data_IF_478142850111
#
_entry.id   IF_478142850111
#
_cell.length_a   1.000
_cell.length_b   1.000
_cell.length_c   1.000
_cell.angle_alpha   90.00
_cell.angle_beta   90.00
_cell.angle_gamma   90.00
#
_symmetry.space_group_name_H-M   'P 1'
#
loop_
_entity.id
_entity.type
_entity.pdbx_description
1 polymer ?
#
# COMPACT_ATOMS: atom_id res chain seq x y z
N UNK A 1 -21.93 -2.90 6.09
CA UNK A 1 -20.83 -2.49 5.24
C UNK A 1 -19.99 -1.19 5.11
N UNK A 2 -18.72 -1.44 5.12
CA UNK A 2 -17.74 -0.37 5.35
C UNK A 2 -18.10 0.62 4.20
N UNK A 3 -18.41 2.42 4.58
CA UNK A 3 -19.02 3.11 4.03
C UNK A 3 -17.53 3.88 2.60
N UNK A 4 -17.97 4.23 1.72
CA UNK A 4 -17.03 5.16 1.06
C UNK A 4 -15.92 5.56 2.01
N UNK A 5 -16.43 6.75 2.63
CA UNK A 5 -15.16 7.14 3.44
C UNK A 5 -14.77 6.40 4.21
N UNK A 6 -15.22 5.15 5.07
CA UNK A 6 -13.75 4.59 5.88
C UNK A 6 -12.84 3.51 4.56
N UNK A 7 -13.59 3.25 3.80
CA UNK A 7 -12.35 2.91 2.25
C UNK A 7 -11.45 3.69 1.95
N UNK A 8 -11.75 5.20 2.11
CA UNK A 8 -10.90 6.10 1.82
C UNK A 8 -9.93 6.22 2.72
N UNK A 9 -10.39 5.99 3.85
CA UNK A 9 -9.37 6.37 4.79
C UNK A 9 -8.60 4.97 5.69
N UNK A 10 -8.96 3.96 4.96
CA UNK A 10 -8.31 2.32 4.51
C UNK A 10 -6.82 2.90 3.95
N UNK A 11 -7.64 2.97 2.65
CA UNK A 11 -6.02 3.31 1.44
C UNK A 11 -5.14 4.29 1.98
N UNK A 12 -5.84 5.64 2.31
CA UNK A 12 -4.95 6.55 3.01
C UNK A 12 -4.30 6.22 3.71
N UNK A 13 -4.59 5.22 5.07
CA UNK A 13 -3.74 4.76 5.75
C UNK A 13 -2.67 3.76 5.25
N UNK A 14 -3.00 3.18 4.18
CA UNK A 14 -2.04 2.29 3.82
C UNK A 14 -0.89 2.53 2.78
N UNK A 15 -1.12 3.95 2.55
CA UNK A 15 -0.17 4.75 1.49
C UNK A 15 0.73 5.10 2.36
N UNK A 16 0.51 5.88 3.80
CA UNK A 16 1.23 6.24 4.56
C UNK A 16 2.37 5.30 5.45
N UNK A 17 1.77 3.80 5.22
CA UNK A 17 2.42 2.98 5.73
C UNK A 17 3.59 2.82 4.85
N UNK A 18 2.81 3.02 3.54
CA UNK A 18 4.22 2.53 2.46
C UNK A 18 5.18 3.19 2.54
N UNK A 19 4.42 4.72 2.56
CA UNK A 19 5.63 5.41 2.31
C UNK A 19 7.01 5.78 3.61
N UNK A 20 6.36 5.40 4.86
CA UNK A 20 7.45 4.76 6.18
C UNK A 20 8.00 4.00 5.74
N UNK A 21 7.46 3.07 4.97
CA UNK A 21 8.46 1.86 4.68
C UNK A 21 9.19 2.05 3.60
N UNK A 22 9.24 3.01 2.42
CA UNK A 22 10.07 3.42 1.56
C UNK A 22 11.12 4.28 2.08
N UNK A 23 10.65 4.88 3.19
CA UNK A 23 11.48 6.22 3.83
C UNK A 23 12.62 5.12 4.24
N UNK A 24 12.18 4.12 5.31
CA UNK A 24 13.15 3.14 5.60
C UNK A 24 14.09 2.71 5.46
N UNK A 25 13.74 1.81 4.15
CA UNK A 25 14.46 1.02 3.14
C UNK A 25 15.56 2.55 2.20
N UNK A 26 15.09 3.16 1.72
CA UNK A 26 16.03 4.41 1.20
C UNK A 26 16.85 4.74 2.64
N UNK A 27 16.75 4.56 3.66
CA UNK A 27 17.73 5.23 4.98
C UNK A 27 18.53 4.27 5.49
N UNK A 28 17.95 2.74 4.99
CA UNK A 28 19.08 2.00 5.50
C UNK A 28 19.34 1.16 3.94
N UNK A 29 19.60 1.60 3.10
CA UNK A 29 20.38 1.22 1.49
C UNK A 29 21.24 0.95 1.38
N UNK A 30 22.46 1.15 2.20
CA UNK A 30 23.87 0.44 1.68
C UNK A 30 24.33 -0.59 2.10
N UNK A 31 25.01 -1.43 1.74
CA UNK A 31 25.80 -2.75 1.60
C UNK A 31 25.11 -4.02 2.14
N UNK A 32 23.38 -4.65 1.67
CA UNK A 32 22.88 -5.75 2.07
C UNK A 32 21.79 -6.11 1.22
N UNK A 33 21.78 -7.20 0.88
CA UNK A 33 20.61 -7.95 -0.10
C UNK A 33 19.34 -7.51 0.90
N UNK A 34 19.28 -7.35 1.62
CA UNK A 34 18.19 -7.51 2.54
C UNK A 34 17.04 -6.38 2.35
N UNK A 35 18.27 -5.20 1.29
CA UNK A 35 17.07 -4.28 0.28
C UNK A 35 16.17 -4.47 -0.31
N UNK A 36 16.30 -5.80 -1.48
CA UNK A 36 15.83 -6.27 -2.07
C UNK A 36 14.27 -6.78 -1.55
N UNK A 37 15.04 -7.56 -0.41
CA UNK A 37 13.38 -8.50 0.06
C UNK A 37 12.26 -7.41 0.53
N UNK A 38 12.91 -6.16 1.39
CA UNK A 38 11.76 -5.04 1.65
C UNK A 38 11.45 -4.17 1.13
N UNK A 39 12.04 -4.19 -0.14
CA UNK A 39 11.88 -3.78 -1.70
C UNK A 39 10.24 -4.65 -2.19
N UNK A 40 10.73 -5.98 -2.26
CA UNK A 40 10.12 -6.71 -2.79
C UNK A 40 8.36 -6.96 -1.46
N UNK A 41 8.86 -6.94 -0.40
CA UNK A 41 7.83 -6.45 0.89
C UNK A 41 6.84 -4.96 0.08
N UNK A 42 7.18 -3.99 -0.25
CA UNK A 42 6.86 -2.95 -0.01
C UNK A 42 5.75 -2.88 -1.34
N UNK A 43 6.49 -3.21 -2.32
CA UNK A 43 5.69 -3.81 -3.98
C UNK A 43 4.44 -4.45 -3.63
N UNK A 44 4.47 -5.76 -2.90
CA UNK A 44 3.61 -6.43 -2.54
C UNK A 44 2.35 -5.60 -1.99
N UNK A 45 2.51 -5.05 -1.12
CA UNK A 45 1.90 -3.73 -0.03
C UNK A 45 1.20 -3.39 -0.65
N UNK A 46 1.69 -2.42 -1.63
CA UNK A 46 1.18 -1.09 -3.05
C UNK A 46 0.08 -1.66 -3.75
N UNK A 47 0.54 -3.05 -4.34
CA UNK A 47 -0.42 -3.65 -4.91
C UNK A 47 -1.72 -3.93 -4.41
N UNK A 48 -1.05 -4.46 -3.06
CA UNK A 48 -2.57 -4.71 -2.24
C UNK A 48 -3.69 -3.74 -1.59
N UNK A 49 -2.66 -2.53 -1.82
CA UNK A 49 -3.74 -1.13 -1.80
C UNK A 49 -4.33 -0.91 -3.02
N UNK A 50 -3.76 -0.85 -4.21
CA UNK A 50 -4.06 -0.91 -5.55
C UNK A 50 -5.51 -1.82 -5.54
N UNK A 51 -5.36 -2.96 -5.46
CA UNK A 51 -6.81 -3.71 -5.40
C UNK A 51 -7.77 -3.33 -4.56
N UNK A 52 -7.27 -3.07 -3.57
CA UNK A 52 -8.41 -2.61 -2.57
C UNK A 52 -9.50 -1.36 -3.23
N UNK A 53 -8.69 -0.42 -3.46
CA UNK A 53 -9.11 0.67 -4.59
C UNK A 53 -10.03 0.40 -5.31
N UNK A 54 -9.44 -0.29 -6.29
CA UNK A 54 -9.92 -0.73 -7.68
C UNK A 54 -11.03 -1.80 -7.55
N UNK A 55 -11.25 -2.90 -6.63
CA UNK A 55 -12.09 -3.61 -5.77
C UNK A 55 -13.20 -2.96 -5.72
N UNK A 56 -13.14 -1.87 -4.53
CA UNK A 56 -14.07 -0.53 -4.34
C UNK A 56 -14.99 0.42 -5.38
N UNK A 57 -14.07 0.79 -6.32
CA UNK A 57 -14.34 1.12 -7.58
C UNK A 57 -15.22 0.51 -8.17
N UNK A 58 -14.91 -0.74 -8.67
CA UNK A 58 -16.16 -1.69 -9.32
C UNK A 58 -17.30 -1.88 -8.53
N UNK A 59 -17.01 -1.83 -7.01
CA UNK A 59 -18.38 -2.35 -6.53
C UNK A 59 -19.34 -0.99 -6.36
N UNK A 60 -18.51 0.45 -6.78
CA UNK A 60 -19.58 1.55 -7.05
C UNK A 60 -20.07 1.24 -8.15
N UNK A 61 -19.21 1.35 -9.40
CA UNK A 61 -19.72 1.23 -10.95
C UNK A 61 -20.81 0.50 -10.84
N UNK A 62 -20.90 -0.65 -10.17
CA UNK A 62 -22.34 -1.42 -9.81
C UNK A 62 -23.52 -1.52 -9.03
N UNK A 63 -23.16 -0.52 -8.34
CA UNK A 63 -24.52 -0.04 -7.62
C UNK A 63 -25.04 0.95 -8.87
#
# INVERSE_FOLDING_TARGET
MKTPLNILEEVAAQIKENTSMLEFIFKNSPDSGEVDDYLCCLIRSMNKTCEMAYEYIETLRNE
#
